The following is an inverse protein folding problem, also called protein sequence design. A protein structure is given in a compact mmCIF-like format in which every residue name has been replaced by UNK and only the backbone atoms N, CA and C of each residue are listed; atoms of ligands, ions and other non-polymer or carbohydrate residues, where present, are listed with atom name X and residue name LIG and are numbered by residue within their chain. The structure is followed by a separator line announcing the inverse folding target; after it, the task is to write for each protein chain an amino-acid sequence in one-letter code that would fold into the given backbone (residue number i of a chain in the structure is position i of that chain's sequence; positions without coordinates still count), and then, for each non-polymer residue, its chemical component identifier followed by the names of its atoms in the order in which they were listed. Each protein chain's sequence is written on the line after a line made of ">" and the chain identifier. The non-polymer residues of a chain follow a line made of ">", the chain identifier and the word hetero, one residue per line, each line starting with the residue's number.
data_IF_157197728720
#
_entry.id   IF_157197728720
#
_cell.length_a   1.000
_cell.length_b   1.000
_cell.length_c   1.000
_cell.angle_alpha   90.00
_cell.angle_beta   90.00
_cell.angle_gamma   90.00
#
_symmetry.space_group_name_H-M   'P 1'
#
loop_
_entity.id
_entity.type
_entity.pdbx_description
1 polymer ?
#
# COMPACT_ATOMS: atom_id res chain seq x y z
N UNK A 1 9.89 -15.86 -33.85
CA UNK A 1 8.77 -14.64 -33.53
C UNK A 1 8.97 -14.87 -31.90
N UNK A 2 9.31 -13.93 -31.17
CA UNK A 2 9.46 -13.78 -29.79
C UNK A 2 8.13 -13.43 -29.24
N UNK A 3 7.49 -13.70 -28.56
CA UNK A 3 6.10 -13.45 -27.55
C UNK A 3 6.55 -13.24 -26.47
N UNK A 4 6.48 -11.81 -26.27
CA UNK A 4 7.06 -11.14 -24.94
C UNK A 4 5.50 -11.02 -24.23
N UNK A 5 5.36 -12.17 -23.09
CA UNK A 5 4.03 -11.95 -22.04
C UNK A 5 4.03 -11.09 -20.95
N UNK A 6 5.20 -10.69 -20.72
CA UNK A 6 5.67 -9.94 -19.51
C UNK A 6 4.81 -8.64 -19.39
N UNK A 7 4.43 -7.57 -19.91
CA UNK A 7 4.22 -6.18 -19.57
C UNK A 7 2.93 -6.36 -19.27
N UNK A 8 1.94 -7.14 -19.84
CA UNK A 8 0.86 -7.16 -19.07
C UNK A 8 0.01 -7.85 -18.16
N UNK A 9 1.08 -8.83 -17.63
CA UNK A 9 0.95 -9.54 -16.55
C UNK A 9 0.86 -8.57 -15.69
N UNK A 10 2.17 -8.18 -15.55
CA UNK A 10 2.67 -7.67 -14.02
C UNK A 10 1.74 -6.33 -13.88
N UNK A 11 1.65 -5.68 -14.84
CA UNK A 11 0.56 -4.23 -14.81
C UNK A 11 -0.25 -4.40 -14.16
N UNK A 12 -1.63 -6.16 -14.21
CA UNK A 12 -2.55 -6.39 -13.66
C UNK A 12 -2.51 -6.48 -12.30
N UNK A 13 -1.18 -7.58 -12.09
CA UNK A 13 -0.73 -7.73 -10.62
C UNK A 13 -0.44 -6.77 -9.99
N UNK A 14 0.00 -5.94 -10.06
CA UNK A 14 0.30 -3.80 -9.59
C UNK A 14 -1.01 -3.54 -9.50
N UNK A 15 -1.80 -3.45 -10.32
CA UNK A 15 -2.92 -2.64 -9.99
C UNK A 15 -3.98 -3.48 -8.81
N UNK A 16 -4.37 -5.12 -8.81
CA UNK A 16 -4.67 -5.66 -8.12
C UNK A 16 -4.21 -5.95 -6.70
N UNK A 17 -2.57 -5.97 -6.35
CA UNK A 17 -2.39 -5.52 -5.22
C UNK A 17 -2.66 -3.82 -4.65
N UNK A 18 -2.52 -3.19 -5.39
CA UNK A 18 -2.55 -1.59 -4.88
C UNK A 18 -4.33 -1.33 -4.53
N UNK A 19 -5.48 -1.93 -4.99
CA UNK A 19 -6.79 -2.64 -4.75
C UNK A 19 -6.70 -3.18 -3.51
N UNK A 20 -5.70 -3.91 -3.28
CA UNK A 20 -6.09 -4.99 -2.10
C UNK A 20 -5.35 -4.29 -0.86
N UNK A 21 -4.56 -3.20 -0.81
CA UNK A 21 -4.28 -2.55 -0.14
C UNK A 21 -5.13 -1.05 0.28
N UNK A 22 -5.49 -0.69 -0.50
CA UNK A 22 -7.07 0.48 -0.57
C UNK A 22 -7.94 -0.69 0.65
N UNK A 23 -8.80 -1.63 0.15
CA UNK A 23 -9.10 -2.41 1.21
C UNK A 23 -9.06 -2.45 2.31
N UNK A 24 -7.15 -2.55 2.89
CA UNK A 24 -6.57 -2.32 4.03
C UNK A 24 -6.72 -1.31 5.04
N UNK A 25 -7.03 -0.49 3.96
CA UNK A 25 -6.97 0.81 4.53
C UNK A 25 -8.67 1.39 5.35
N UNK A 26 -9.63 0.84 4.61
CA UNK A 26 -10.56 0.42 4.88
C UNK A 26 -11.13 0.14 6.10
N UNK A 27 -10.64 -1.16 5.79
CA UNK A 27 -10.67 -2.54 6.94
C UNK A 27 -9.83 -1.37 8.29
N UNK A 28 -8.97 -1.46 8.38
CA UNK A 28 -7.63 -0.74 9.51
C UNK A 28 -7.53 -1.57 10.74
N UNK A 29 -7.88 -3.15 9.90
CA UNK A 29 -7.77 -3.99 11.15
C UNK A 29 -6.38 -4.09 11.38
N UNK A 30 -6.60 -5.22 12.49
CA UNK A 30 -5.10 -5.25 13.61
C UNK A 30 -4.12 -6.29 12.67
N UNK A 31 -4.57 -7.05 11.61
CA UNK A 31 -3.87 -7.41 10.82
C UNK A 31 -3.41 -6.87 9.54
N UNK A 32 -4.27 -5.71 9.16
CA UNK A 32 -3.94 -5.26 8.25
C UNK A 32 -2.44 -4.50 7.81
N UNK A 33 -1.80 -4.82 9.04
CA UNK A 33 0.28 -4.43 8.48
C UNK A 33 0.68 -5.34 8.06
N UNK A 34 0.53 -6.89 8.45
CA UNK A 34 1.38 -8.17 8.06
C UNK A 34 0.74 -8.38 6.92
N UNK A 35 -0.84 -8.32 6.60
CA UNK A 35 -1.19 -8.43 5.20
C UNK A 35 -0.40 -7.27 4.18
N UNK A 36 -0.60 -6.14 4.64
CA UNK A 36 0.24 -4.94 3.72
C UNK A 36 1.88 -5.33 3.23
N UNK A 37 2.21 -5.69 4.58
CA UNK A 37 3.65 -6.08 4.14
C UNK A 37 3.85 -7.17 3.30
N UNK A 38 3.51 -8.44 3.09
CA UNK A 38 3.23 -9.51 2.08
C UNK A 38 3.22 -9.11 1.05
N UNK A 39 2.22 -8.41 0.91
CA UNK A 39 1.65 -7.20 -0.66
C UNK A 39 2.31 -6.77 -0.94
N UNK A 40 3.14 -6.26 -0.52
CA UNK A 40 4.30 -5.21 -0.97
C UNK A 40 6.03 -5.57 -0.91
N UNK A 41 6.21 -6.83 -0.50
CA UNK A 41 7.03 -7.62 -0.17
C UNK A 41 7.33 -7.88 -1.86
N UNK A 42 6.82 -8.11 -3.11
CA UNK A 42 7.42 -8.43 -4.26
C UNK A 42 7.38 -7.08 -5.10
N UNK A 43 7.70 -6.26 -4.66
CA UNK A 43 8.33 -4.02 -5.15
C UNK A 43 9.33 -4.25 -4.60
N UNK A 44 9.97 -5.30 -3.04
CA UNK A 44 11.37 -5.52 -2.77
C UNK A 44 12.62 -5.07 -3.69
N UNK A 45 13.78 -4.16 -3.52
CA UNK A 45 14.64 -4.57 -4.40
C UNK A 45 14.44 -3.91 -5.90
N UNK A 46 13.80 -2.77 -6.18
CA UNK A 46 13.29 -2.51 -7.51
C UNK A 46 13.54 -0.87 -7.25
N UNK A 47 13.72 -0.21 -6.26
CA UNK A 47 14.31 0.92 -5.51
C UNK A 47 14.33 1.18 -4.28
N UNK A 48 15.67 2.27 -3.70
CA UNK A 48 15.57 2.59 -2.59
C UNK A 48 14.37 3.42 -2.32
N UNK A 49 14.64 4.63 -2.98
CA UNK A 49 13.07 5.34 -3.00
C UNK A 49 12.21 4.65 -2.91
N UNK A 50 12.00 3.62 -3.31
CA UNK A 50 10.62 2.32 -3.45
C UNK A 50 10.36 2.14 -1.88
N UNK A 51 11.25 1.49 -1.74
CA UNK A 51 11.64 0.73 -0.45
C UNK A 51 11.31 1.81 0.67
N UNK A 52 11.99 3.07 0.65
CA UNK A 52 11.31 3.94 1.66
C UNK A 52 9.69 4.23 1.72
N UNK A 53 8.92 4.65 0.62
CA UNK A 53 8.12 4.99 0.11
C UNK A 53 7.13 3.90 0.62
N UNK A 54 7.55 2.53 0.51
CA UNK A 54 6.85 1.45 1.34
C UNK A 54 6.69 1.46 2.64
N UNK A 55 8.23 1.75 2.90
CA UNK A 55 7.98 1.69 4.95
C UNK A 55 7.34 3.39 5.72
N UNK A 56 7.62 3.96 4.76
CA UNK A 56 6.85 5.33 4.78
C UNK A 56 4.67 5.04 5.18
N UNK A 57 4.56 4.39 4.43
CA UNK A 57 3.18 4.13 4.13
C UNK A 57 2.88 2.96 5.02
N UNK A 58 3.92 2.35 5.71
CA UNK A 58 3.36 0.74 6.34
C UNK A 58 3.34 1.85 8.09
N UNK A 59 4.47 2.67 8.22
CA UNK A 59 4.39 3.35 9.23
C UNK A 59 2.83 4.28 9.32
N UNK A 60 2.45 4.88 8.26
CA UNK A 60 1.04 5.73 8.43
C UNK A 60 -0.13 4.84 8.17
N UNK A 61 0.07 3.71 7.96
CA UNK A 61 -1.01 2.27 8.10
C UNK A 61 -1.08 1.53 9.16
N UNK A 62 0.00 1.31 10.68
CA UNK A 62 -0.04 1.47 11.99
C UNK A 62 -0.65 2.69 12.22
N UNK A 63 0.00 4.00 12.43
CA UNK A 63 -1.07 5.16 12.63
C UNK A 63 -2.52 4.91 12.26
N UNK A 64 -3.05 4.85 11.34
CA UNK A 64 -4.36 4.76 11.36
C UNK A 64 -4.86 3.39 12.33
N UNK A 65 -4.31 1.65 12.14
CA UNK A 65 -4.74 0.80 12.88
C UNK A 65 -5.24 1.37 14.69
N UNK A 66 -3.80 1.86 15.18
CA UNK A 66 -3.76 2.46 16.36
C UNK A 66 -4.88 3.90 16.80
N UNK A 67 -5.22 4.68 15.47
CA UNK A 67 -6.02 5.56 15.88
C UNK A 67 -7.57 5.21 15.60
N UNK A 68 -7.94 4.01 14.92
CA UNK A 68 -9.03 3.46 14.88
C UNK A 68 -9.34 2.52 16.09
N UNK A 69 -8.85 2.27 16.82
CA UNK A 69 -8.47 1.55 18.08
C UNK A 69 -8.44 2.18 19.14
N UNK A 70 -8.16 3.50 19.75
CA UNK A 70 -7.48 4.32 20.30
C UNK A 70 -8.42 5.38 20.16
N UNK A 71 -8.84 6.07 19.15
CA UNK A 71 -9.28 7.37 19.12
C UNK A 71 -10.77 7.44 18.40
N UNK A 72 -11.33 8.69 18.71
CA UNK A 72 -12.66 8.93 18.43
C UNK A 72 -12.80 8.91 17.06
N UNK A 73 -13.87 8.28 16.39
CA UNK A 73 -14.42 8.61 14.94
C UNK A 73 -14.10 9.71 14.13
N UNK A 74 -14.49 10.74 14.59
CA UNK A 74 -13.41 12.06 14.02
C UNK A 74 -12.48 12.51 13.33
N UNK A 75 -11.26 11.28 14.05
CA UNK A 75 -9.71 11.39 13.58
C UNK A 75 -9.79 10.34 12.84
N UNK A 76 -10.88 9.25 12.35
CA UNK A 76 -10.55 8.22 11.53
C UNK A 76 -10.05 8.38 10.24
N UNK A 77 -11.45 9.42 9.69
CA UNK A 77 -11.05 9.90 7.83
C UNK A 77 -9.77 10.71 7.83
N UNK A 78 -8.99 11.46 8.77
CA UNK A 78 -7.93 11.77 8.36
C UNK A 78 -6.73 11.49 8.23
N UNK A 79 -6.80 10.11 9.33
CA UNK A 79 -5.60 9.15 9.06
C UNK A 79 -5.83 8.25 7.83
N UNK A 80 -7.35 7.59 7.66
CA UNK A 80 -7.13 7.16 6.31
C UNK A 80 -6.81 7.87 4.98
N UNK A 81 -7.02 9.33 5.10
CA UNK A 81 -6.63 9.91 3.81
C UNK A 81 -4.86 10.57 3.99
N UNK A 82 -4.23 9.91 4.72
CA UNK A 82 -2.89 10.06 5.07
C UNK A 82 -2.37 8.80 4.57
N UNK A 83 -2.66 7.25 4.86
CA UNK A 83 -2.74 6.31 4.33
C UNK A 83 -2.78 6.28 2.85
N UNK A 84 -3.74 6.73 2.31
CA UNK A 84 -3.76 6.75 0.86
C UNK A 84 -3.09 8.12 0.05
N UNK A 85 -2.89 8.84 0.78
CA UNK A 85 -1.71 9.66 -0.01
C UNK A 85 -0.29 9.32 -0.26
N UNK A 86 0.09 7.96 0.79
CA UNK A 86 1.37 7.31 0.81
C UNK A 86 1.33 6.24 -0.06
N UNK A 87 0.22 5.66 -0.27
CA UNK A 87 -0.09 4.73 -1.23
C UNK A 87 -0.21 5.33 -2.94
N UNK A 88 -0.57 6.13 -3.36
CA UNK A 88 -0.60 7.17 -3.99
C UNK A 88 1.11 7.18 -4.63
N UNK A 89 1.81 7.81 -3.75
CA UNK A 89 3.14 7.98 -4.03
C UNK A 89 4.25 6.66 -4.22
N UNK A 90 3.47 5.20 -3.57
CA UNK A 90 3.99 4.15 -4.50
C UNK A 90 3.34 3.69 -5.51
N UNK A 91 2.04 4.26 -5.83
CA UNK A 91 1.64 3.68 -7.70
C UNK A 91 2.33 4.45 -8.15
N UNK A 92 2.80 5.41 -8.22
CA UNK A 92 3.69 6.71 -8.55
C UNK A 92 4.95 6.22 -9.17
N UNK A 93 5.33 5.84 -7.99
CA UNK A 93 6.55 5.18 -8.02
C UNK A 93 7.06 3.82 -8.71
N UNK A 94 5.99 3.24 -9.00
CA UNK A 94 6.00 1.99 -9.75
C UNK A 94 5.11 2.17 -11.33
N UNK A 95 4.97 3.11 -11.25
CA UNK A 95 4.64 3.56 -12.76
C UNK A 95 5.77 3.28 -13.61
N UNK A 96 5.36 3.19 -15.05
CA UNK A 96 5.98 2.61 -16.53
C UNK A 96 7.18 3.71 -16.50
#
# INVERSE_FOLDING_TARGET
>A
MQNYPGKGFEGVSKLHCLQRIETLIDEASVDAIDKARVLLDQFDGRSETLAQAIDDFLLDLMTLVFVVETTRERFHNPARRLARMRLTKISLLLAP
#
